data_IF_510039011418
#
_entry.id   IF_510039011418
#
_cell.length_a   1.000
_cell.length_b   1.000
_cell.length_c   1.000
_cell.angle_alpha   90.00
_cell.angle_beta   90.00
_cell.angle_gamma   90.00
#
_symmetry.space_group_name_H-M   'P 1'
#
loop_
_entity.id
_entity.type
_entity.pdbx_description
1 polymer ?
#
# COMPACT_ATOMS: atom_id res chain seq x y z
N UNK A 1 2.09 -24.39 -34.52
CA UNK A 1 1.41 -23.13 -34.29
C UNK A 1 0.11 -23.37 -33.93
N UNK A 2 -0.01 -22.21 -32.86
CA UNK A 2 -1.78 -22.81 -32.36
C UNK A 2 -2.27 -21.44 -32.75
N UNK A 3 -2.69 -21.42 -33.69
CA UNK A 3 -3.68 -20.08 -33.95
C UNK A 3 -4.62 -19.96 -32.65
N UNK A 4 -4.76 -18.84 -32.21
CA UNK A 4 -5.27 -18.44 -30.91
C UNK A 4 -6.96 -17.81 -31.80
N UNK A 5 -7.69 -19.14 -31.31
CA UNK A 5 -9.16 -19.03 -31.69
C UNK A 5 -10.36 -18.72 -30.81
N UNK A 6 -9.93 -17.60 -30.31
CA UNK A 6 -10.61 -16.89 -28.99
C UNK A 6 -11.12 -15.59 -29.56
N UNK A 7 -12.35 -15.49 -30.19
CA UNK A 7 -12.84 -14.86 -30.19
C UNK A 7 -14.66 -14.37 -29.72
N UNK A 8 -14.59 -13.70 -28.63
CA UNK A 8 -15.53 -13.16 -27.42
C UNK A 8 -16.72 -12.69 -28.21
N UNK A 9 -17.85 -13.60 -28.63
CA UNK A 9 -19.09 -13.14 -29.53
C UNK A 9 -19.94 -12.54 -28.91
N UNK A 10 -19.89 -12.79 -27.17
CA UNK A 10 -20.67 -11.76 -26.45
C UNK A 10 -20.32 -10.38 -26.60
N UNK A 11 -19.33 -9.67 -26.88
CA UNK A 11 -18.87 -8.57 -27.11
C UNK A 11 -19.62 -7.88 -28.48
N UNK A 12 -20.06 -8.54 -29.37
CA UNK A 12 -20.52 -8.12 -30.64
C UNK A 12 -19.45 -7.17 -31.21
N UNK A 13 -20.45 -5.89 -32.11
CA UNK A 13 -19.42 -5.07 -32.41
C UNK A 13 -19.09 -4.12 -31.86
N UNK A 14 -19.03 -3.95 -31.00
CA UNK A 14 -18.77 -3.26 -29.61
C UNK A 14 -17.12 -3.00 -29.17
N UNK A 15 -16.39 -3.37 -30.66
CA UNK A 15 -14.83 -3.45 -30.24
C UNK A 15 -14.39 -1.83 -30.89
N UNK A 16 -13.00 -1.86 -30.41
CA UNK A 16 -11.97 -1.11 -31.13
C UNK A 16 -10.78 -0.83 -30.83
N UNK A 17 -9.96 -0.48 -31.61
CA UNK A 17 -8.09 -0.05 -31.22
C UNK A 17 -8.15 1.09 -31.87
N UNK A 18 -7.41 2.14 -31.10
CA UNK A 18 -6.58 3.14 -31.15
C UNK A 18 -5.15 2.85 -30.91
N UNK A 19 -4.52 3.62 -31.80
CA UNK A 19 -3.13 3.97 -31.63
C UNK A 19 -2.56 5.32 -32.00
N UNK A 20 -1.91 6.00 -31.06
CA UNK A 20 -1.73 6.95 -30.62
C UNK A 20 -0.08 7.14 -30.76
N UNK A 21 0.62 8.38 -31.17
CA UNK A 21 1.81 8.12 -31.00
C UNK A 21 2.44 9.17 -30.20
N UNK A 22 2.93 9.37 -29.21
CA UNK A 22 3.18 10.52 -28.50
C UNK A 22 4.64 11.32 -28.59
N UNK A 23 5.53 12.67 -28.56
CA UNK A 23 6.41 12.44 -28.80
C UNK A 23 7.66 12.31 -27.91
N UNK A 24 7.26 12.18 -26.93
CA UNK A 24 7.59 12.26 -25.49
C UNK A 24 7.16 10.68 -24.29
N UNK A 25 8.10 11.07 -23.40
CA UNK A 25 7.14 10.06 -22.54
C UNK A 25 6.35 11.03 -21.40
N UNK A 26 6.63 12.26 -21.22
CA UNK A 26 5.52 12.78 -20.39
C UNK A 26 4.69 13.37 -21.82
N UNK A 27 4.79 13.21 -22.75
CA UNK A 27 3.21 13.41 -24.12
C UNK A 27 2.96 12.77 -23.95
N UNK A 28 3.11 10.87 -23.66
CA UNK A 28 1.96 9.72 -23.30
C UNK A 28 1.50 9.51 -22.57
N UNK A 29 1.63 10.12 -21.07
CA UNK A 29 1.27 10.40 -19.99
C UNK A 29 0.12 11.22 -19.80
N UNK A 30 0.16 12.35 -20.71
CA UNK A 30 -1.10 13.80 -21.09
C UNK A 30 -2.12 12.94 -22.01
N UNK A 31 -1.56 12.02 -23.19
CA UNK A 31 -2.30 11.32 -24.30
C UNK A 31 -3.03 10.19 -22.95
N UNK A 32 -2.77 9.71 -22.45
CA UNK A 32 -3.07 8.57 -21.56
C UNK A 32 -4.21 9.39 -20.67
N UNK A 33 -4.03 10.53 -19.96
CA UNK A 33 -4.94 10.91 -19.04
C UNK A 33 -6.44 11.60 -20.10
N UNK A 34 -6.05 12.08 -21.04
CA UNK A 34 -6.74 12.63 -22.20
C UNK A 34 -7.72 11.62 -22.83
N UNK A 35 -6.87 10.21 -23.08
CA UNK A 35 -7.75 9.13 -23.35
C UNK A 35 -9.07 8.68 -21.70
N UNK A 36 -8.80 8.98 -21.22
CA UNK A 36 -9.51 8.46 -20.32
C UNK A 36 -10.74 9.14 -19.86
N UNK A 37 -10.18 10.45 -20.06
CA UNK A 37 -11.25 11.74 -19.91
C UNK A 37 -12.78 10.79 -21.32
N UNK A 38 -11.81 11.15 -22.31
CA UNK A 38 -12.69 10.64 -23.56
C UNK A 38 -13.38 9.99 -23.42
N UNK A 39 -13.26 8.73 -23.00
CA UNK A 39 -13.87 7.51 -23.01
C UNK A 39 -15.02 7.92 -21.63
N UNK A 40 -14.90 8.27 -20.62
CA UNK A 40 -16.11 8.66 -19.73
C UNK A 40 -16.59 9.65 -20.08
N UNK A 41 -16.17 10.99 -20.83
CA UNK A 41 -17.02 11.98 -20.44
C UNK A 41 -17.59 12.26 -21.68
N UNK A 42 -17.03 11.46 -23.02
CA UNK A 42 -17.65 11.59 -24.53
C UNK A 42 -19.05 11.10 -24.31
N UNK A 43 -19.61 9.68 -23.83
CA UNK A 43 -20.26 9.01 -23.57
C UNK A 43 -21.18 8.21 -24.80
N UNK A 44 -19.81 8.38 -25.61
CA UNK A 44 -19.52 7.44 -26.71
C UNK A 44 -19.12 5.91 -27.01
N UNK A 45 -18.91 5.72 -25.69
CA UNK A 45 -18.39 4.52 -25.29
C UNK A 45 -19.47 3.76 -24.27
N UNK A 46 -19.94 2.20 -24.38
CA UNK A 46 -20.64 1.51 -23.65
C UNK A 46 -19.87 0.27 -22.94
N UNK A 47 -20.09 -0.11 -22.05
CA UNK A 47 -19.87 -1.39 -21.11
C UNK A 47 -20.98 -2.43 -21.21
N UNK A 48 -20.95 -3.56 -22.14
CA UNK A 48 -21.59 -4.25 -22.03
C UNK A 48 -21.70 -5.51 -21.09
N UNK A 49 -22.47 -5.43 -19.92
CA UNK A 49 -22.58 -6.91 -19.54
C UNK A 49 -23.81 -7.51 -20.09
N UNK A 50 -23.96 -9.02 -18.87
CA UNK A 50 -24.82 -10.13 -19.51
C UNK A 50 -26.06 -9.91 -20.05
N UNK A 51 -26.51 -8.35 -19.45
CA UNK A 51 -27.64 -8.73 -19.47
C UNK A 51 -28.29 -6.95 -20.04
N UNK A 52 -26.99 -6.33 -19.64
CA UNK A 52 -27.29 -4.31 -19.84
C UNK A 52 -26.15 -3.74 -20.19
N UNK A 53 -26.70 -2.60 -20.64
CA UNK A 53 -25.44 -2.13 -21.28
C UNK A 53 -25.44 -0.40 -20.40
N UNK A 54 -24.32 0.29 -20.10
CA UNK A 54 -24.16 1.11 -19.70
C UNK A 54 -22.85 1.94 -19.79
N UNK A 55 -22.84 3.55 -19.95
CA UNK A 55 -21.64 4.24 -19.95
C UNK A 55 -20.81 3.83 -18.99
N UNK A 56 -18.99 3.79 -20.20
CA UNK A 56 -17.94 3.74 -19.29
C UNK A 56 -17.66 4.61 -18.16
N UNK A 57 -17.53 4.53 -16.55
CA UNK A 57 -17.12 4.70 -15.81
C UNK A 57 -15.58 4.60 -15.59
N UNK A 58 -14.96 5.29 -14.51
CA UNK A 58 -13.38 5.16 -14.48
C UNK A 58 -13.04 4.00 -13.89
N UNK A 59 -13.60 3.09 -13.22
CA UNK A 59 -13.53 1.55 -13.09
C UNK A 59 -13.77 0.64 -14.13
N UNK A 60 -13.91 1.12 -14.94
CA UNK A 60 -13.80 0.11 -16.29
C UNK A 60 -12.86 0.24 -16.72
N UNK A 61 -12.03 1.17 -16.74
CA UNK A 61 -10.50 1.31 -17.03
C UNK A 61 -9.67 1.31 -16.65
N UNK A 62 -8.61 0.25 -17.25
CA UNK A 62 -7.48 -0.25 -17.04
C UNK A 62 -6.33 0.11 -17.82
N UNK A 63 -5.16 0.74 -17.22
CA UNK A 63 -4.08 1.35 -17.87
C UNK A 63 -3.06 0.51 -17.27
N UNK A 64 -2.20 -0.29 -18.48
CA UNK A 64 -1.10 -0.83 -18.20
C UNK A 64 0.00 -0.43 -18.81
N UNK A 65 1.19 -0.78 -18.08
CA UNK A 65 2.24 -0.26 -18.19
C UNK A 65 3.08 -1.56 -18.26
N UNK A 66 4.37 -1.05 -18.73
CA UNK A 66 5.49 -2.07 -18.64
C UNK A 66 6.31 -1.98 -17.35
N UNK A 67 6.69 -0.56 -17.13
CA UNK A 67 7.50 -0.36 -15.65
C UNK A 67 7.30 0.70 -14.50
N UNK A 68 6.99 -0.09 -13.46
CA UNK A 68 6.27 1.10 -12.41
C UNK A 68 6.70 2.45 -12.05
N UNK A 69 7.61 3.11 -12.62
CA UNK A 69 7.66 4.17 -12.96
C UNK A 69 7.36 5.53 -13.51
N UNK A 70 6.48 4.54 -14.56
CA UNK A 70 5.77 5.22 -15.35
C UNK A 70 4.23 5.13 -15.04
N UNK A 71 3.76 3.86 -14.46
CA UNK A 71 2.40 3.97 -13.34
C UNK A 71 2.46 4.64 -12.79
N UNK A 72 3.33 4.81 -12.10
CA UNK A 72 3.46 6.31 -10.94
C UNK A 72 3.13 7.68 -11.49
N UNK A 73 4.03 8.43 -12.96
CA UNK A 73 3.81 9.32 -13.56
C UNK A 73 2.16 9.41 -13.89
N UNK A 74 1.54 8.35 -14.15
CA UNK A 74 0.24 8.21 -14.84
C UNK A 74 -0.76 8.73 -13.87
N UNK A 75 -0.49 8.12 -12.50
CA UNK A 75 -1.51 7.65 -11.17
C UNK A 75 -1.17 9.65 -10.87
N UNK A 76 -0.02 10.24 -10.58
CA UNK A 76 -0.16 11.21 -10.65
C UNK A 76 -0.35 12.24 -11.21
N UNK A 77 -0.53 12.32 -12.81
CA UNK A 77 -1.09 13.12 -13.70
C UNK A 77 -2.50 13.19 -13.38
N UNK A 78 -3.29 11.42 -13.45
CA UNK A 78 -4.76 11.50 -13.09
C UNK A 78 -5.26 12.38 -11.23
N UNK A 79 -4.42 12.20 -10.67
CA UNK A 79 -4.53 13.07 -9.55
C UNK A 79 -4.94 14.27 -9.42
N UNK A 80 -3.83 14.96 -10.21
CA UNK A 80 -3.65 16.93 -10.68
C UNK A 80 -5.19 16.54 -10.96
N UNK A 81 -6.08 16.01 -12.27
CA UNK A 81 -6.65 16.53 -12.83
C UNK A 81 -8.14 15.53 -12.32
N UNK A 82 -8.10 15.05 -10.82
CA UNK A 82 -9.03 15.17 -10.04
C UNK A 82 -10.16 13.75 -10.75
N UNK A 83 -9.06 12.83 -11.41
CA UNK A 83 -9.22 11.54 -11.64
C UNK A 83 -9.14 10.80 -10.74
N UNK A 84 -9.99 9.97 -10.17
CA UNK A 84 -10.23 8.27 -8.93
C UNK A 84 -8.81 7.53 -10.07
N UNK A 85 -8.14 7.11 -9.61
CA UNK A 85 -7.16 6.38 -10.24
C UNK A 85 -6.26 5.55 -8.69
N UNK A 86 -6.26 4.53 -9.02
CA UNK A 86 -5.84 3.50 -8.50
C UNK A 86 -4.44 2.48 -8.93
N UNK A 87 -3.12 2.43 -8.41
CA UNK A 87 -2.38 2.13 -8.97
C UNK A 87 -2.37 0.88 -8.30
N UNK A 88 -2.47 0.28 -9.32
CA UNK A 88 -2.58 -1.61 -8.27
C UNK A 88 -1.46 -2.14 -8.22
N UNK A 89 -0.73 -2.36 -6.96
CA UNK A 89 0.27 -2.27 -7.01
C UNK A 89 1.67 -1.43 -6.06
N UNK A 90 2.23 -1.96 -5.25
CA UNK A 90 2.98 -1.20 -4.51
C UNK A 90 3.14 0.06 -4.20
N UNK A 91 2.47 -0.44 -2.73
CA UNK A 91 2.89 1.36 -1.42
C UNK A 91 4.23 0.31 -0.78
N UNK A 92 4.71 0.99 -0.51
CA UNK A 92 6.11 1.51 0.65
C UNK A 92 5.58 1.17 1.86
N UNK A 93 4.75 -0.22 2.05
CA UNK A 93 3.97 -0.30 3.68
C UNK A 93 4.83 -0.73 4.86
N UNK A 94 6.09 -0.27 4.71
CA UNK A 94 6.76 -0.06 5.73
C UNK A 94 6.99 1.49 5.93
N UNK A 95 7.05 2.01 5.05
CA UNK A 95 7.46 3.37 5.74
C UNK A 95 6.24 4.42 5.71
N UNK A 96 4.97 3.78 5.83
CA UNK A 96 3.77 4.65 6.06
C UNK A 96 3.69 5.18 7.65
N UNK A 97 2.64 5.23 8.32
CA UNK A 97 2.98 5.37 9.50
C UNK A 97 2.75 4.06 10.27
N UNK A 98 1.88 3.09 10.23
CA UNK A 98 1.48 1.78 10.70
C UNK A 98 2.98 1.19 10.68
N UNK A 99 4.24 1.15 9.46
CA UNK A 99 5.04 0.70 9.27
C UNK A 99 6.41 1.18 10.13
N UNK A 100 6.32 2.25 10.17
CA UNK A 100 7.32 2.90 11.47
C UNK A 100 6.49 2.62 12.95
N UNK A 101 5.90 2.69 12.99
CA UNK A 101 5.38 2.30 14.71
C UNK A 101 5.31 0.48 14.99
N UNK A 102 4.93 0.20 14.06
CA UNK A 102 5.75 -1.56 13.85
C UNK A 102 6.98 -1.54 14.04
N UNK A 103 7.92 -1.16 13.57
CA UNK A 103 9.22 -0.51 13.86
C UNK A 103 9.74 -0.55 15.04
N UNK A 104 9.07 0.86 15.70
CA UNK A 104 9.57 1.63 16.78
C UNK A 104 8.96 0.24 18.11
N UNK A 105 7.94 -0.13 17.69
CA UNK A 105 7.33 -1.30 18.93
C UNK A 105 8.57 -1.89 18.71
N UNK A 106 8.51 -2.88 17.91
CA UNK A 106 9.34 -4.29 17.77
C UNK A 106 10.82 -3.79 18.14
N UNK A 107 11.57 -3.03 18.44
CA UNK A 107 12.48 -2.51 18.65
C UNK A 107 12.47 -2.37 20.16
N UNK A 108 11.46 -1.96 20.81
CA UNK A 108 10.83 -1.66 22.06
C UNK A 108 10.62 -2.99 22.63
N UNK A 109 10.12 -3.63 22.17
CA UNK A 109 9.90 -5.42 22.83
C UNK A 109 11.15 -5.94 22.57
N UNK A 110 12.58 -5.61 21.76
CA UNK A 110 13.28 -6.24 21.94
C UNK A 110 14.60 -5.21 22.51
N UNK A 111 14.63 -4.58 23.44
CA UNK A 111 15.49 -3.68 23.52
C UNK A 111 14.29 -2.25 24.60
N UNK A 112 14.14 -2.63 25.50
CA UNK A 112 13.67 -1.46 26.91
C UNK A 112 14.02 -0.23 26.84
N UNK A 113 15.76 -0.42 26.83
CA UNK A 113 16.81 0.87 27.02
C UNK A 113 16.45 1.43 25.38
N UNK A 114 16.02 0.66 24.20
CA UNK A 114 16.69 1.93 23.24
C UNK A 114 15.48 3.04 23.06
N UNK A 115 16.31 4.06 23.60
CA UNK A 115 15.97 5.56 23.03
C UNK A 115 14.95 5.45 22.16
N UNK A 116 15.72 5.36 20.80
CA UNK A 116 14.73 5.75 19.09
C UNK A 116 14.15 4.40 18.90
N UNK A 117 13.44 4.06 20.17
CA UNK A 117 12.32 2.56 20.19
C UNK A 117 11.13 3.16 20.62
N UNK A 118 10.92 3.87 21.93
CA UNK A 118 10.02 4.68 23.31
C UNK A 118 9.70 5.72 22.53
N UNK A 119 10.51 6.81 21.96
CA UNK A 119 10.34 8.13 21.75
C UNK A 119 9.68 8.41 20.70
N UNK A 120 9.47 7.39 19.19
CA UNK A 120 8.39 7.91 18.29
C UNK A 120 7.86 7.14 18.92
N UNK A 121 7.28 6.29 19.56
CA UNK A 121 5.76 5.54 20.24
C UNK A 121 5.02 6.99 20.96
N UNK A 122 6.05 7.64 22.12
CA UNK A 122 5.81 8.53 22.10
C UNK A 122 5.17 9.51 22.25
N UNK A 123 6.10 10.41 21.06
CA UNK A 123 5.80 11.32 19.68
C UNK A 123 4.18 11.17 19.19
N UNK A 124 4.11 9.48 18.34
CA UNK A 124 2.98 9.57 17.92
C UNK A 124 1.60 9.56 18.97
N UNK A 125 1.73 9.56 20.20
CA UNK A 125 0.91 9.55 20.83
C UNK A 125 0.32 10.83 21.84
N UNK A 126 1.26 12.27 21.04
CA UNK A 126 0.91 13.28 21.41
C UNK A 126 1.96 13.91 22.83
N UNK A 127 2.73 13.12 23.23
CA UNK A 127 3.58 13.01 24.45
C UNK A 127 5.13 14.37 23.93
N UNK A 128 4.23 15.90 24.87
CA UNK A 128 5.21 16.49 24.33
C UNK A 128 6.97 16.76 24.49
N UNK A 129 7.50 17.27 23.92
CA UNK A 129 9.72 16.97 24.01
C UNK A 129 10.04 16.60 25.59
N UNK A 130 9.15 17.93 26.20
CA UNK A 130 9.84 17.80 27.37
C UNK A 130 9.72 16.28 28.26
N UNK A 131 8.09 16.01 28.43
CA UNK A 131 8.24 14.28 29.10
C UNK A 131 8.96 13.65 28.27
N UNK A 132 9.05 13.98 26.14
CA UNK A 132 9.81 12.32 25.95
C UNK A 132 11.73 12.88 26.67
N UNK A 133 11.83 13.71 26.50
CA UNK A 133 13.00 14.17 26.80
C UNK A 133 13.51 14.01 28.34
N UNK A 134 12.49 13.61 29.15
CA UNK A 134 12.49 13.26 30.57
C UNK A 134 12.51 11.65 30.63
N UNK A 135 11.82 11.29 30.37
CA UNK A 135 11.78 9.17 30.03
C UNK A 135 12.95 8.69 29.23
N UNK A 136 13.89 9.44 28.08
CA UNK A 136 14.98 9.15 27.21
C UNK A 136 15.86 9.71 28.57
N UNK A 137 16.13 10.16 29.85
CA UNK A 137 17.06 10.94 30.97
C UNK A 137 16.68 9.61 31.88
N UNK A 138 15.35 8.94 32.11
CA UNK A 138 14.73 8.84 33.54
C UNK A 138 13.86 7.61 32.40
N UNK A 139 14.02 6.44 32.28
CA UNK A 139 13.33 5.42 31.78
C UNK A 139 11.86 5.10 32.51
N UNK A 140 12.17 5.02 33.66
CA UNK A 140 11.29 4.97 34.97
C UNK A 140 9.94 5.83 34.44
N UNK A 141 10.41 7.18 33.61
CA UNK A 141 8.90 8.18 33.43
C UNK A 141 8.19 7.57 31.73
N UNK A 142 8.62 6.55 31.56
CA UNK A 142 7.71 6.18 30.53
C UNK A 142 6.77 5.93 30.95
N UNK A 143 5.39 6.55 30.32
CA UNK A 143 3.72 6.01 30.52
C UNK A 143 3.68 4.69 30.77
N UNK A 144 3.31 4.52 32.09
CA UNK A 144 2.84 3.13 32.25
C UNK A 144 1.99 1.95 31.24
N UNK A 145 0.97 3.05 30.59
CA UNK A 145 0.53 2.13 29.22
C UNK A 145 1.48 1.60 28.91
N UNK A 146 2.41 2.39 28.22
CA UNK A 146 3.67 2.07 26.95
C UNK A 146 3.85 0.79 27.56
N UNK A 147 4.18 0.86 29.24
CA UNK A 147 5.20 -0.45 29.53
C UNK A 147 4.16 -1.64 29.75
N UNK A 148 2.84 -2.04 30.07
CA UNK A 148 2.03 -2.87 29.88
C UNK A 148 1.64 -2.95 28.59
N UNK A 149 1.54 -2.13 27.52
CA UNK A 149 1.68 -2.68 26.26
C UNK A 149 2.83 -3.48 25.67
N UNK A 150 4.02 -3.16 26.22
CA UNK A 150 5.36 -3.81 25.75
C UNK A 150 5.16 -4.79 26.26
N UNK A 151 4.39 -5.26 27.46
CA UNK A 151 4.89 -7.00 27.91
C UNK A 151 3.98 -7.48 27.69
N UNK A 152 2.72 -7.07 27.29
CA UNK A 152 1.58 -7.93 26.30
C UNK A 152 2.35 -8.46 25.01
N UNK A 153 2.80 -7.52 24.42
CA UNK A 153 3.54 -8.13 22.75
C UNK A 153 4.67 -8.77 23.02
N UNK A 154 5.27 -8.35 24.15
CA UNK A 154 7.01 -9.66 24.53
C UNK A 154 5.70 -11.02 24.99
N UNK A 155 4.61 -11.11 25.16
CA UNK A 155 4.16 -12.15 25.78
C UNK A 155 4.23 -13.07 24.55
N UNK A 156 3.49 -12.16 23.16
CA UNK A 156 3.00 -12.82 21.91
C UNK A 156 4.79 -12.91 20.86
N UNK A 157 5.60 -12.93 21.35
CA UNK A 157 6.95 -12.55 20.38
C UNK A 157 6.83 -13.86 19.61
N UNK A 158 6.88 -15.12 19.92
CA UNK A 158 6.70 -16.00 19.19
C UNK A 158 5.92 -16.20 18.12
N UNK A 159 4.94 -15.73 17.58
CA UNK A 159 3.81 -15.61 16.86
C UNK A 159 4.14 -13.87 16.45
N UNK A 160 4.93 -13.47 15.18
CA UNK A 160 4.80 -11.95 14.85
C UNK A 160 3.74 -11.43 14.60
N UNK A 161 2.64 -12.50 13.57
CA UNK A 161 1.36 -11.80 13.24
C UNK A 161 0.69 -11.75 14.63
N UNK A 162 0.42 -12.26 15.57
CA UNK A 162 0.06 -11.72 16.54
C UNK A 162 -0.24 -10.91 17.34
N UNK A 163 1.72 -10.34 17.70
CA UNK A 163 2.10 -9.47 18.05
C UNK A 163 1.76 -8.06 17.07
N UNK A 164 1.64 -8.17 15.66
CA UNK A 164 1.51 -7.36 14.66
C UNK A 164 -0.09 -6.84 15.20
N UNK A 165 -1.24 -7.78 14.86
CA UNK A 165 -2.49 -7.71 15.19
C UNK A 165 -2.57 -7.00 16.76
N UNK A 166 -1.94 -7.23 18.07
CA UNK A 166 -1.61 -6.51 18.83
C UNK A 166 -1.86 -5.30 19.01
N UNK A 167 -0.68 -5.31 18.31
CA UNK A 167 -0.04 -3.70 18.31
C UNK A 167 -1.23 -2.84 17.45
N UNK A 168 -2.20 -3.69 16.49
CA UNK A 168 -2.29 -2.23 15.62
C UNK A 168 -4.04 -2.10 16.06
N UNK A 169 -4.65 -3.17 16.86
CA UNK A 169 -5.59 -2.82 17.79
C UNK A 169 -5.40 -2.04 19.18
N UNK A 170 -4.39 -2.19 19.63
CA UNK A 170 -3.80 -1.15 20.73
C UNK A 170 -4.07 0.32 20.27
N UNK A 171 -3.74 0.31 19.10
CA UNK A 171 -4.02 2.11 18.24
C UNK A 171 -5.69 2.24 17.47
N UNK A 172 -5.88 1.31 18.11
CA UNK A 172 -7.02 1.24 16.83
C UNK A 172 -7.36 1.37 15.32
N UNK A 173 -6.25 0.74 14.94
CA UNK A 173 -5.50 0.44 13.27
C UNK A 173 -6.45 -0.20 12.49
N UNK A 174 -7.28 -0.51 12.05
CA UNK A 174 -7.66 -1.34 11.33
C UNK A 174 -7.94 -0.77 9.37
N UNK A 175 -6.90 -1.26 8.96
CA UNK A 175 -7.07 -0.46 7.28
C UNK A 175 -5.93 -1.39 6.79
N UNK A 176 -6.05 -1.45 5.33
CA UNK A 176 -5.36 -2.21 4.34
C UNK A 176 -3.84 -2.03 4.45
N UNK A 177 -3.62 -1.02 4.78
CA UNK A 177 -1.88 -1.01 5.60
C UNK A 177 -1.54 -1.73 6.39
N UNK A 178 -2.28 -2.14 7.48
CA UNK A 178 -1.81 -2.77 8.44
C UNK A 178 -2.29 -4.31 8.68
N UNK A 179 -3.06 -4.74 7.16
CA UNK A 179 -3.20 -5.75 6.80
C UNK A 179 -2.32 -6.65 6.03
N UNK A 180 -1.84 -5.58 5.15
CA UNK A 180 -0.61 -5.77 4.25
C UNK A 180 0.70 -5.97 4.71
N UNK A 181 1.29 -5.06 5.66
CA UNK A 181 2.08 -5.65 6.98
C UNK A 181 2.04 -6.80 7.28
N UNK A 182 1.01 -7.16 8.29
CA UNK A 182 0.59 -8.94 8.77
C UNK A 182 1.03 -9.64 7.32
N UNK A 183 0.46 -9.47 6.68
CA UNK A 183 0.69 -10.81 5.54
C UNK A 183 1.95 -10.65 4.86
N UNK A 184 2.71 -9.49 4.34
CA UNK A 184 4.30 -9.28 4.21
C UNK A 184 4.76 -10.17 5.39
N UNK A 185 4.92 -9.91 6.87
CA UNK A 185 5.41 -10.31 7.62
C UNK A 185 5.38 -11.82 7.96
N UNK A 186 4.30 -11.84 7.84
CA UNK A 186 3.81 -13.74 7.21
C UNK A 186 4.25 -14.52 6.54
N UNK A 187 4.63 -13.97 5.39
CA UNK A 187 4.76 -14.83 4.50
C UNK A 187 6.63 -15.26 4.57
N UNK A 188 7.04 -13.84 5.19
CA UNK A 188 8.94 -13.99 5.10
C UNK A 188 8.37 -15.09 6.92
N UNK A 189 7.58 -15.05 6.98
CA UNK A 189 7.88 -16.06 8.45
C UNK A 189 7.75 -17.82 7.83
N UNK A 190 6.77 -17.29 6.83
CA UNK A 190 6.48 -19.16 6.66
C UNK A 190 8.10 -19.98 6.73
N UNK A 191 8.71 -18.76 5.82
CA UNK A 191 10.08 -19.84 5.27
C UNK A 191 11.49 -20.02 6.16
N UNK A 192 10.98 -19.77 8.06
CA UNK A 192 12.13 -19.74 8.70
C UNK A 192 11.51 -19.02 10.14
N UNK A 193 12.44 -20.00 11.08
CA UNK A 193 12.03 -19.34 12.39
C UNK A 193 13.07 -17.87 12.83
N UNK A 194 12.01 -16.68 12.54
CA UNK A 194 12.36 -15.73 12.38
C UNK A 194 12.85 -15.37 13.87
N UNK A 195 13.32 -14.63 14.41
CA UNK A 195 13.70 -13.48 15.84
C UNK A 195 13.02 -12.35 15.67
N UNK A 196 12.44 -11.71 16.05
CA UNK A 196 11.99 -10.34 16.41
C UNK A 196 13.52 -9.32 15.77
N UNK A 197 14.68 -9.34 16.29
CA UNK A 197 15.75 -8.78 15.76
C UNK A 197 15.99 -9.09 14.54
N UNK A 198 15.42 -10.25 13.45
CA UNK A 198 14.98 -10.60 12.12
C UNK A 198 14.68 -9.82 11.22
N UNK A 199 13.12 -9.72 12.44
CA UNK A 199 11.95 -8.66 11.89
C UNK A 199 12.31 -7.41 11.53
N UNK A 200 13.04 -6.75 12.74
CA UNK A 200 13.70 -5.60 12.80
C UNK A 200 14.28 -4.88 11.36
N UNK A 201 15.40 -6.13 11.02
CA UNK A 201 16.01 -5.76 10.16
C UNK A 201 15.69 -6.03 8.58
N UNK A 202 14.62 -7.04 8.72
CA UNK A 202 13.48 -6.76 7.25
C UNK A 202 13.01 -5.72 7.46
N UNK A 203 12.46 -5.00 8.13
CA UNK A 203 11.90 -3.89 8.18
C UNK A 203 12.46 -2.34 7.85
N UNK A 204 13.51 -2.41 8.36
CA UNK A 204 15.08 -1.24 8.18
C UNK A 204 15.20 -1.46 6.91
N UNK A 205 15.40 -2.59 6.34
CA UNK A 205 16.12 -2.64 4.92
C UNK A 205 15.19 -2.35 3.88
N UNK A 206 13.74 -2.50 4.05
CA UNK A 206 12.48 -2.15 3.64
C UNK A 206 12.37 -0.39 3.07
N UNK A 207 12.62 -0.54 4.45
CA UNK A 207 12.54 0.93 4.70
C UNK A 207 13.30 2.35 4.05
N UNK A 208 15.31 1.35 3.81
CA UNK A 208 16.20 2.02 3.17
C UNK A 208 16.17 2.08 1.45
N UNK A 209 15.59 0.66 1.18
CA UNK A 209 15.76 0.31 0.12
C UNK A 209 14.57 0.96 -0.63
N UNK A 210 12.97 1.55 -0.01
CA UNK A 210 12.46 1.81 -0.59
C UNK A 210 11.52 0.75 -1.27
N UNK A 211 11.11 -0.40 -0.25
CA UNK A 211 10.95 -1.93 -1.10
C UNK A 211 9.15 -1.14 -1.07
N UNK A 212 8.45 -1.66 -2.02
CA UNK A 212 7.19 -1.82 -2.34
C UNK A 212 6.62 -3.20 -2.11
N UNK A 213 5.35 -3.26 -1.95
CA UNK A 213 4.59 -4.21 -1.54
C UNK A 213 3.04 -4.11 -2.23
N UNK A 214 2.55 -5.24 -2.90
CA UNK A 214 0.86 -5.30 -3.08
C UNK A 214 -0.12 -5.06 -2.03
N UNK A 215 -0.91 -4.29 -2.73
CA UNK A 215 -1.80 -3.76 -1.36
C UNK A 215 -3.26 -4.57 -2.55
N UNK A 216 -3.50 -5.54 -2.12
CA UNK A 216 -4.92 -5.97 -2.47
C UNK A 216 -6.32 -5.38 -2.52
N UNK A 217 -6.84 -4.37 -1.53
CA UNK A 217 -8.19 -4.24 -1.27
C UNK A 217 -8.87 -2.92 -1.55
N UNK A 218 -8.45 -1.87 -2.27
CA UNK A 218 -8.97 -0.17 -2.52
C UNK A 218 -9.10 -0.87 -4.03
N UNK A 219 -10.08 -1.86 -4.15
CA UNK A 219 -10.67 -1.68 -5.58
C UNK A 219 -12.28 -1.02 -5.09
N UNK A 220 -11.98 0.14 -5.12
CA UNK A 220 -12.93 1.53 -5.33
C UNK A 220 -13.45 1.22 -6.78
N UNK A 221 -14.82 0.61 -6.99
CA UNK A 221 -14.97 -0.05 -8.08
C UNK A 221 -15.86 1.24 -9.20
N UNK A 222 -15.17 2.50 -8.64
CA UNK A 222 -15.21 3.59 -9.45
C UNK A 222 -14.23 4.31 -9.78
N UNK A 223 -12.21 3.66 -9.74
CA UNK A 223 -11.66 4.50 -9.91
C UNK A 223 -11.12 3.99 -11.38
N UNK A 224 -10.11 4.40 -11.77
CA UNK A 224 -9.38 4.25 -12.90
C UNK A 224 -8.50 2.72 -12.43
N UNK A 225 -7.79 1.83 -13.20
CA UNK A 225 -6.85 1.01 -12.40
C UNK A 225 -5.63 0.79 -13.20
N UNK A 226 -4.77 1.04 -12.98
CA UNK A 226 -3.15 1.59 -13.22
C UNK A 226 -2.70 0.26 -12.59
N UNK A 227 -1.22 -1.02 -13.84
CA UNK A 227 -1.13 -1.28 -13.19
C UNK A 227 -0.04 -2.25 -14.34
N UNK A 228 1.17 -2.70 -13.71
CA UNK A 228 2.39 -3.51 -14.39
C UNK A 228 1.70 -4.82 -15.41
N UNK A 229 2.27 -4.70 -16.31
CA UNK A 229 1.94 -5.87 -17.15
C UNK A 229 2.94 -6.92 -16.90
N UNK A 230 2.65 -8.19 -16.40
CA UNK A 230 3.47 -9.40 -15.66
C UNK A 230 3.78 -9.96 -16.76
#
# INVERSE_FOLDING_TARGET
>A
MTLIQAGRDDIGDCKGIRFVQSGSKDDEVVDTVRAIKEYVFSKKYTVRDRESSRNVGFGDIAVICRKTEHCRMIRDACEAEGIPAYLQGDVQIMSTREGKLALAWLRYVNNERDPWAFVPIMADMDYTPVQIKAAVANPKLIPQILVDQREELYKKRRRITDLLTSLFQFYSLDNDVTQAIISTMSSVHRGSLLTISDVIRIIENDIENRSTYPVENLIDTKAVTIMTMH
#
